data_IF_731891131316
#
_entry.id   IF_731891131316
#
_cell.length_a   1.000
_cell.length_b   1.000
_cell.length_c   1.000
_cell.angle_alpha   90.00
_cell.angle_beta   90.00
_cell.angle_gamma   90.00
#
_symmetry.space_group_name_H-M   'P 1'
#
loop_
_entity.id
_entity.type
_entity.pdbx_description
1 polymer ?
#
# COMPACT_ATOMS: atom_id res chain seq x y z
N UNK A 1 5.05 17.81 -3.52
CA UNK A 1 5.99 17.27 -4.75
C UNK A 1 4.66 17.45 -6.37
N UNK A 2 5.57 17.82 -7.10
CA UNK A 2 5.13 17.74 -8.70
C UNK A 2 5.60 16.26 -9.18
N UNK A 3 4.54 15.75 -10.03
CA UNK A 3 5.08 14.33 -10.76
C UNK A 3 5.93 14.48 -11.62
N UNK A 4 5.71 16.04 -12.29
CA UNK A 4 7.18 16.34 -13.17
C UNK A 4 8.78 16.44 -12.65
N UNK A 5 8.73 17.23 -11.49
CA UNK A 5 9.58 17.45 -10.47
C UNK A 5 10.40 15.91 -10.30
N UNK A 6 9.71 14.61 -9.47
CA UNK A 6 10.11 13.32 -10.04
C UNK A 6 11.07 12.69 -11.18
N UNK A 7 10.30 12.97 -12.17
CA UNK A 7 10.58 12.82 -13.74
C UNK A 7 12.31 13.30 -13.63
N UNK A 8 12.30 14.73 -13.63
CA UNK A 8 13.95 15.46 -13.29
C UNK A 8 14.75 14.91 -12.26
N UNK A 9 14.44 14.31 -11.11
CA UNK A 9 14.79 13.98 -10.28
C UNK A 9 15.39 12.49 -10.65
N UNK A 10 15.65 11.67 -11.37
CA UNK A 10 15.53 10.43 -11.91
C UNK A 10 14.56 9.79 -11.99
N UNK A 11 13.56 9.64 -11.42
CA UNK A 11 12.49 8.84 -10.88
C UNK A 11 11.80 8.03 -11.49
N UNK A 12 11.53 7.07 -12.16
CA UNK A 12 10.78 6.12 -12.67
C UNK A 12 9.13 6.47 -12.69
N UNK A 13 8.53 7.02 -13.14
CA UNK A 13 7.48 7.44 -13.32
C UNK A 13 6.53 5.80 -14.21
N UNK A 14 5.29 4.99 -13.32
CA UNK A 14 4.26 4.39 -14.03
C UNK A 14 3.18 4.28 -13.80
N UNK A 15 2.32 4.20 -14.15
CA UNK A 15 0.99 4.10 -14.31
C UNK A 15 0.42 3.11 -14.44
N UNK A 16 -1.01 3.12 -13.99
CA UNK A 16 -1.77 1.85 -14.27
C UNK A 16 -1.35 0.34 -14.05
N UNK A 17 -0.59 -0.18 -12.80
CA UNK A 17 0.12 -1.26 -12.66
C UNK A 17 -1.27 -1.39 -11.50
N UNK A 18 -1.94 -2.04 -11.52
CA UNK A 18 -2.63 -2.88 -10.87
C UNK A 18 -2.24 -3.83 -9.62
N UNK A 19 -2.20 -3.51 -8.32
CA UNK A 19 -1.79 -3.78 -7.36
C UNK A 19 -1.76 -5.50 -6.80
N UNK A 20 -2.51 -6.24 -7.53
CA UNK A 20 -3.10 -7.48 -8.00
C UNK A 20 -2.23 -8.47 -8.45
N UNK A 21 -1.52 -7.60 -9.35
CA UNK A 21 -0.67 -8.13 -10.78
C UNK A 21 0.56 -7.69 -10.22
N UNK A 22 1.14 -6.94 -9.79
CA UNK A 22 2.50 -5.55 -9.65
C UNK A 22 3.67 -6.76 -9.72
N UNK A 23 3.74 -7.73 -8.99
CA UNK A 23 4.59 -9.10 -9.03
C UNK A 23 5.28 -9.50 -10.39
N UNK A 24 4.03 -9.75 -11.15
CA UNK A 24 3.82 -9.77 -12.36
C UNK A 24 3.90 -8.92 -13.50
N UNK A 25 3.70 -7.75 -13.44
CA UNK A 25 4.03 -6.51 -14.66
C UNK A 25 5.57 -7.03 -15.06
N UNK A 26 4.93 -6.66 -16.42
CA UNK A 26 6.11 -7.07 -17.22
C UNK A 26 7.32 -6.35 -16.88
N UNK A 27 6.94 -5.05 -16.71
CA UNK A 27 8.39 -4.18 -16.72
C UNK A 27 8.95 -4.60 -14.86
N UNK A 28 8.09 -4.67 -14.09
CA UNK A 28 8.42 -4.70 -12.97
C UNK A 28 8.95 -6.38 -12.03
N UNK A 29 8.10 -7.25 -13.30
CA UNK A 29 8.52 -8.60 -12.87
C UNK A 29 10.27 -9.01 -12.47
N UNK A 30 10.73 -9.40 -11.34
CA UNK A 30 12.19 -9.84 -11.36
C UNK A 30 12.53 -8.77 -10.36
N UNK A 31 11.98 -7.42 -10.45
CA UNK A 31 12.55 -6.06 -9.57
C UNK A 31 12.61 -6.63 -7.78
N UNK A 32 13.67 -6.21 -7.34
CA UNK A 32 13.65 -6.46 -5.74
C UNK A 32 13.48 -4.85 -5.54
N UNK A 33 12.92 -4.24 -4.43
CA UNK A 33 12.79 -3.23 -3.73
C UNK A 33 13.31 -3.55 -2.46
N UNK A 34 14.46 -2.40 -1.65
CA UNK A 34 14.05 -2.47 -0.36
C UNK A 34 13.31 -1.69 0.60
N UNK A 35 12.21 -0.82 -0.34
CA UNK A 35 11.27 -0.05 -0.02
C UNK A 35 10.10 -0.14 -0.57
N UNK A 36 9.08 -0.57 0.00
CA UNK A 36 7.83 -0.67 -1.09
C UNK A 36 6.92 0.13 -0.16
N UNK A 37 6.05 1.58 -0.62
CA UNK A 37 5.37 2.13 -0.11
C UNK A 37 4.08 2.35 -0.33
N UNK A 38 3.14 2.44 -0.03
CA UNK A 38 1.60 2.57 -0.39
C UNK A 38 0.72 3.34 0.59
N UNK A 39 0.84 4.63 0.08
CA UNK A 39 0.38 5.96 1.19
C UNK A 39 -1.69 6.00 0.54
N UNK A 40 -2.39 5.93 2.04
CA UNK A 40 -3.93 6.01 2.18
C UNK A 40 -4.27 5.19 1.38
N UNK A 41 -4.10 4.07 1.03
CA UNK A 41 -4.84 3.13 -0.26
C UNK A 41 -6.11 3.01 0.06
N UNK A 42 -6.90 2.95 -1.00
CA UNK A 42 -8.75 2.93 -0.91
C UNK A 42 -8.92 2.71 -2.34
N UNK A 43 -10.04 1.27 -1.87
CA UNK A 43 -10.67 0.56 -2.96
C UNK A 43 -11.64 1.05 -4.44
N UNK A 44 -11.13 2.66 -4.29
CA UNK A 44 -12.50 4.00 -4.98
C UNK A 44 -13.57 4.13 -3.55
N UNK A 45 -14.44 4.96 -4.61
CA UNK A 45 -15.88 5.26 -3.97
C UNK A 45 -16.50 4.47 -4.85
N UNK A 46 -18.17 3.78 -4.18
CA UNK A 46 -19.35 2.82 -4.78
C UNK A 46 -20.42 3.89 -4.35
N UNK A 47 -21.08 3.92 -5.01
CA UNK A 47 -22.28 4.55 -4.74
C UNK A 47 -22.80 3.97 -3.94
N UNK A 48 -24.13 4.41 -3.25
CA UNK A 48 -24.72 4.36 -1.84
C UNK A 48 -24.34 3.37 -0.66
N UNK A 49 -22.28 3.39 -0.76
CA UNK A 49 -21.55 2.70 -0.01
C UNK A 49 -20.70 3.69 0.40
N UNK A 50 -20.74 3.68 2.19
CA UNK A 50 -19.85 4.70 2.91
C UNK A 50 -18.57 3.88 4.03
N UNK A 51 -17.62 4.58 4.21
CA UNK A 51 -16.45 4.08 4.84
C UNK A 51 -16.81 3.30 6.28
N UNK A 52 -17.74 2.94 6.43
CA UNK A 52 -18.33 2.03 7.61
C UNK A 52 -19.20 1.20 7.37
N UNK A 53 -19.27 1.52 5.77
CA UNK A 53 -20.20 -0.04 5.63
C UNK A 53 -19.16 -1.70 5.32
N UNK A 54 -19.68 -2.42 6.37
CA UNK A 54 -18.77 -3.73 6.09
C UNK A 54 -18.47 -4.05 4.76
N UNK A 55 -19.15 -4.15 3.80
CA UNK A 55 -18.84 -4.45 2.21
C UNK A 55 -18.07 -3.29 1.81
N UNK A 56 -17.90 -2.28 1.95
CA UNK A 56 -16.73 -1.26 1.65
C UNK A 56 -15.24 -1.31 1.81
N UNK A 57 -15.55 -1.66 3.54
CA UNK A 57 -14.16 -2.38 4.35
C UNK A 57 -14.15 -3.33 3.90
N UNK A 58 -14.35 -4.15 3.23
CA UNK A 58 -13.87 -5.53 3.02
C UNK A 58 -13.25 -4.93 1.25
N UNK A 59 -13.59 -4.52 1.08
CA UNK A 59 -13.16 -4.19 -0.52
C UNK A 59 -11.49 -3.59 0.00
N UNK A 60 -12.01 -2.56 0.80
CA UNK A 60 -10.05 -1.99 1.10
C UNK A 60 -9.57 -3.39 2.26
N UNK A 61 -9.71 -3.89 2.83
CA UNK A 61 -8.95 -4.83 3.37
C UNK A 61 -8.76 -5.81 2.02
N UNK A 62 -9.44 -6.56 0.88
CA UNK A 62 -8.82 -6.95 -0.32
C UNK A 62 -7.82 -6.07 -1.16
N UNK A 63 -8.15 -4.79 -1.08
CA UNK A 63 -6.50 -4.29 -1.72
C UNK A 63 -5.50 -3.99 -0.99
N UNK A 64 -5.46 -4.07 0.30
CA UNK A 64 -4.31 -3.70 0.97
C UNK A 64 -3.91 -4.74 1.62
N UNK A 65 -4.80 -6.40 1.49
CA UNK A 65 -3.98 -7.58 1.79
C UNK A 65 -3.58 -8.30 0.17
N UNK A 66 -3.84 -7.99 -0.97
CA UNK A 66 -3.32 -7.88 -2.25
C UNK A 66 -2.10 -7.36 -2.11
N UNK A 67 -1.88 -5.74 -1.44
CA UNK A 67 -0.85 -5.14 -2.01
C UNK A 67 0.61 -6.00 -0.79
N UNK A 68 0.03 -6.24 0.15
CA UNK A 68 1.35 -6.76 1.30
C UNK A 68 1.35 -8.18 0.70
N UNK A 69 0.31 -9.30 0.00
CA UNK A 69 1.01 -10.55 -0.76
C UNK A 69 1.49 -10.12 -2.06
N UNK A 70 1.88 -9.13 -2.22
CA UNK A 70 2.66 -9.10 -3.96
C UNK A 70 3.90 -8.20 -3.56
N UNK A 71 3.71 -7.17 -2.80
CA UNK A 71 5.24 -6.65 -2.12
C UNK A 71 5.91 -7.35 -1.25
N UNK A 72 5.71 -8.29 -0.61
CA UNK A 72 6.31 -9.82 0.33
C UNK A 72 6.92 -9.89 -1.18
N UNK A 73 6.62 -10.73 -2.16
CA UNK A 73 7.08 -10.96 -3.43
C UNK A 73 8.23 -10.23 -4.10
N UNK A 74 8.46 -8.84 -4.32
CA UNK A 74 9.10 -7.79 -4.86
C UNK A 74 10.03 -7.89 -3.50
N UNK A 75 9.93 -7.99 -2.56
CA UNK A 75 10.97 -7.63 -1.79
C UNK A 75 12.38 -8.08 -1.75
N UNK A 76 13.44 -7.43 -1.58
CA UNK A 76 14.91 -7.84 -1.25
C UNK A 76 14.97 -8.12 0.00
N UNK A 77 16.16 -8.83 0.53
CA UNK A 77 16.51 -9.76 2.02
C UNK A 77 16.46 -8.27 2.62
N UNK A 78 15.70 -8.30 3.81
CA UNK A 78 15.81 -7.36 5.02
C UNK A 78 14.47 -5.94 4.41
N UNK A 79 14.52 -6.26 3.42
CA UNK A 79 13.72 -5.17 2.68
C UNK A 79 12.00 -4.93 3.40
N UNK A 80 11.68 -3.79 3.32
CA UNK A 80 10.42 -3.49 4.32
C UNK A 80 8.91 -2.77 3.39
N UNK A 81 8.12 -3.56 3.77
CA UNK A 81 6.54 -2.92 3.57
C UNK A 81 6.29 -1.45 4.38
N UNK A 82 6.15 -0.24 4.00
CA UNK A 82 5.40 0.88 4.40
C UNK A 82 4.28 0.85 4.07
N UNK A 83 3.27 1.28 4.68
CA UNK A 83 1.96 1.50 4.52
C UNK A 83 1.56 2.68 5.46
N UNK A 84 0.77 3.62 4.60
CA UNK A 84 0.04 5.17 5.40
C UNK A 84 -1.54 4.50 5.82
N UNK A 85 -2.04 4.30 6.98
CA UNK A 85 -3.40 3.92 7.45
C UNK A 85 -3.47 5.18 8.27
N UNK A 86 -4.85 5.06 8.28
CA UNK A 86 -5.84 5.90 9.57
C UNK A 86 -5.87 5.31 10.75
N UNK A 87 -5.89 5.60 11.74
CA UNK A 87 -6.07 4.45 13.12
C UNK A 87 -7.48 5.09 13.50
N UNK A 88 -8.12 5.33 13.43
CA UNK A 88 -9.47 5.90 13.75
C UNK A 88 -11.12 5.11 13.37
N UNK A 89 -12.25 5.52 13.41
CA UNK A 89 -13.25 4.52 13.13
C UNK A 89 -13.02 5.07 11.94
N UNK A 90 -13.77 4.88 11.08
CA UNK A 90 -13.66 3.23 10.87
C UNK A 90 -12.64 2.18 10.39
N UNK A 91 -11.50 3.31 10.01
CA UNK A 91 -10.59 2.57 9.45
C UNK A 91 -9.58 1.69 10.22
N UNK A 92 -9.69 1.96 11.60
CA UNK A 92 -8.96 0.88 12.53
C UNK A 92 -9.54 -0.67 12.24
N UNK A 93 -11.05 -0.92 11.76
CA UNK A 93 -11.67 -2.16 11.43
C UNK A 93 -10.68 -2.69 10.67
N UNK A 94 -10.11 -2.06 9.72
CA UNK A 94 -9.74 -2.87 8.21
C UNK A 94 -8.53 -3.95 9.05
N UNK A 95 -7.77 -3.55 10.19
CA UNK A 95 -7.19 -4.28 10.70
C UNK A 95 -5.72 -4.93 9.84
N UNK A 96 -5.04 -3.50 9.55
CA UNK A 96 -4.31 -4.22 8.42
C UNK A 96 -2.97 -4.55 9.37
N UNK A 97 -2.46 -4.62 10.50
CA UNK A 97 -1.38 -5.56 10.90
C UNK A 97 -2.36 -7.22 10.49
N UNK A 98 -3.18 -7.60 11.43
CA UNK A 98 -3.42 -8.97 10.66
C UNK A 98 -3.47 -8.95 9.08
N UNK A 99 -3.78 -8.46 8.19
CA UNK A 99 -3.64 -8.66 7.01
C UNK A 99 -2.24 -8.65 6.37
N UNK A 100 -1.69 -7.99 7.35
CA UNK A 100 -0.19 -7.74 6.85
C UNK A 100 0.55 -9.26 7.66
N UNK A 101 0.20 -9.93 8.76
CA UNK A 101 0.70 -11.00 9.13
C UNK A 101 0.02 -12.32 8.62
N UNK A 102 -1.04 -12.47 7.50
CA UNK A 102 -1.65 -13.21 7.21
C UNK A 102 -1.05 -13.53 5.62
N UNK A 103 -0.12 -12.67 5.02
CA UNK A 103 0.66 -12.65 4.04
C UNK A 103 2.19 -12.73 4.12
N UNK A 104 2.64 -13.17 5.74
CA UNK A 104 3.59 -13.13 5.62
C UNK A 104 5.00 -12.20 6.38
N UNK A 105 4.17 -11.07 6.60
CA UNK A 105 4.94 -10.06 6.96
C UNK A 105 4.76 -9.75 8.77
N UNK A 106 5.78 -8.91 9.21
CA UNK A 106 5.67 -8.74 10.82
C UNK A 106 5.53 -7.27 10.93
N UNK A 107 5.02 -6.90 11.62
CA UNK A 107 5.34 -5.34 11.99
C UNK A 107 6.10 -4.88 12.64
N UNK A 108 7.22 -4.32 12.46
CA UNK A 108 8.38 -3.71 12.88
C UNK A 108 8.35 -2.74 14.08
N UNK A 109 7.27 -1.56 13.17
CA UNK A 109 7.13 -0.52 13.93
C UNK A 109 5.38 0.44 13.69
N UNK A 110 5.18 1.05 14.38
CA UNK A 110 3.97 1.83 14.16
C UNK A 110 4.46 3.57 14.72
N UNK A 111 4.37 4.57 14.14
CA UNK A 111 4.82 5.96 13.89
C UNK A 111 3.87 6.86 13.64
N UNK A 112 3.29 7.73 14.39
CA UNK A 112 2.51 8.52 13.82
C UNK A 112 2.86 9.65 12.72
N UNK A 113 1.95 9.87 12.16
CA UNK A 113 2.17 10.82 11.03
C UNK A 113 2.76 12.42 10.99
N UNK A 114 3.41 12.94 10.91
CA UNK A 114 3.72 14.05 10.61
C UNK A 114 3.74 14.68 9.06
N UNK A 115 2.96 15.53 8.82
CA UNK A 115 2.77 16.26 7.56
C UNK A 115 3.99 17.09 6.95
N UNK A 116 4.82 16.99 8.65
CA UNK A 116 6.48 18.21 8.11
C UNK A 116 7.63 17.20 7.66
N UNK A 117 6.84 15.89 8.04
CA UNK A 117 7.72 14.64 7.25
C UNK A 117 7.92 14.45 5.83
N UNK A 118 6.84 14.90 5.50
CA UNK A 118 6.70 14.64 3.58
C UNK A 118 6.34 16.39 3.01
N UNK A 119 7.26 16.13 1.94
CA UNK A 119 7.58 17.03 1.14
C UNK A 119 6.36 18.29 0.05
#
# INVERSE_FOLDING_TARGET
MDLEELGRLGCVLMYQIDVHKMHTHPILKGMKFDIIIFNFAHAGHICYLREHDTELIQKHKELVGAYFRNARKMLSEGGEVHIRHRDDSPYDRWDIVSLAAEAGLKLKEKVWFSESEYP
#
